data_IF_312699354102
#
_entry.id   IF_312699354102
#
_cell.length_a   1.000
_cell.length_b   1.000
_cell.length_c   1.000
_cell.angle_alpha   90.00
_cell.angle_beta   90.00
_cell.angle_gamma   90.00
#
_symmetry.space_group_name_H-M   'P 1'
#
loop_
_entity.id
_entity.type
_entity.pdbx_description
1 polymer ?
#
# COMPACT_ATOMS: atom_id res chain seq x y z
N UNK A 1 -9.56 -1.53 21.77
CA UNK A 1 -8.40 -0.39 21.30
C UNK A 1 -7.30 -1.23 22.38
N UNK A 2 -6.91 -1.99 21.31
CA UNK A 2 -5.19 -2.83 21.09
C UNK A 2 -4.63 -2.08 20.83
N UNK A 3 -3.99 -1.05 21.02
CA UNK A 3 -2.69 0.03 20.61
C UNK A 3 -1.71 -0.93 19.66
N UNK A 4 -1.38 -0.11 18.73
CA UNK A 4 -0.20 -0.61 18.32
C UNK A 4 0.96 -0.67 19.39
N UNK A 5 1.93 -1.38 19.66
CA UNK A 5 3.04 -1.19 20.89
C UNK A 5 4.19 -1.39 20.09
N UNK A 6 4.45 0.03 20.36
CA UNK A 6 5.91 0.56 19.45
C UNK A 6 7.19 -0.44 19.16
N UNK A 7 7.66 -1.19 20.35
CA UNK A 7 8.58 -1.95 20.59
C UNK A 7 8.15 -3.12 19.48
N UNK A 8 6.99 -3.79 19.74
CA UNK A 8 6.83 -5.32 18.65
C UNK A 8 6.55 -4.79 17.85
N UNK A 9 6.45 -3.38 16.60
CA UNK A 9 6.40 -3.25 15.58
C UNK A 9 7.83 -2.81 14.91
N UNK A 10 8.82 -2.09 15.70
CA UNK A 10 10.05 -2.40 15.83
C UNK A 10 10.86 -3.70 15.58
N UNK A 11 10.47 -4.69 16.20
CA UNK A 11 10.97 -5.89 16.68
C UNK A 11 10.68 -6.30 15.21
N UNK A 12 9.36 -5.94 14.78
CA UNK A 12 8.75 -6.74 13.26
C UNK A 12 9.01 -6.15 12.16
N UNK A 13 9.84 -5.10 12.42
CA UNK A 13 10.21 -4.50 11.11
C UNK A 13 11.41 -5.32 10.78
N UNK A 14 12.70 -5.60 11.71
CA UNK A 14 13.94 -6.50 11.84
C UNK A 14 13.40 -7.97 11.11
N UNK A 15 12.58 -8.48 11.73
CA UNK A 15 12.32 -9.39 11.02
C UNK A 15 11.53 -9.94 9.94
N UNK A 16 10.54 -8.74 9.51
CA UNK A 16 10.10 -9.10 8.18
C UNK A 16 11.54 -7.95 6.82
N UNK A 17 12.35 -7.87 7.25
CA UNK A 17 13.38 -7.54 6.79
C UNK A 17 14.21 -8.52 6.32
N UNK A 18 14.53 -9.77 7.26
CA UNK A 18 15.33 -11.16 7.34
C UNK A 18 14.33 -11.88 6.53
N UNK A 19 13.31 -12.06 6.79
CA UNK A 19 12.24 -12.63 6.18
C UNK A 19 12.44 -12.18 4.32
N UNK A 20 12.54 -11.24 4.18
CA UNK A 20 12.55 -10.29 2.77
C UNK A 20 14.14 -10.83 2.40
N UNK A 21 15.01 -10.96 2.97
CA UNK A 21 16.32 -11.25 2.31
C UNK A 21 16.49 -12.45 2.27
N UNK A 22 15.82 -13.83 2.95
CA UNK A 22 15.44 -15.20 3.29
C UNK A 22 14.94 -15.61 2.09
N UNK A 23 13.78 -15.10 1.95
CA UNK A 23 13.03 -15.63 1.28
C UNK A 23 12.39 -14.78 -0.14
N UNK A 24 12.77 -13.61 -0.94
CA UNK A 24 12.20 -12.91 -1.49
C UNK A 24 13.32 -13.68 -2.58
N UNK A 25 12.28 -13.95 -4.07
CA UNK A 25 13.18 -14.29 -5.27
C UNK A 25 13.60 -12.80 -6.07
N UNK A 26 15.06 -12.88 -6.51
CA UNK A 26 14.92 -12.08 -7.78
C UNK A 26 14.64 -12.69 -9.27
N UNK A 27 13.90 -11.80 -9.86
CA UNK A 27 13.84 -12.39 -11.36
C UNK A 27 14.04 -11.20 -12.25
N UNK A 28 15.13 -11.36 -13.27
CA UNK A 28 15.45 -10.61 -14.08
C UNK A 28 14.85 -10.44 -15.26
N UNK A 29 15.16 -9.19 -15.92
CA UNK A 29 14.18 -9.01 -16.97
C UNK A 29 12.47 -8.83 -16.82
N UNK A 30 12.24 -8.76 -15.59
CA UNK A 30 10.61 -8.39 -15.57
C UNK A 30 10.31 -7.29 -15.03
N UNK A 31 9.07 -6.91 -15.31
CA UNK A 31 8.20 -7.38 -16.41
C UNK A 31 8.83 -6.76 -18.01
N UNK A 32 9.56 -6.11 -17.80
CA UNK A 32 10.81 -5.73 -19.35
C UNK A 32 12.29 -6.01 -19.32
N UNK A 33 13.14 -5.83 -20.07
CA UNK A 33 14.25 -5.68 -20.24
C UNK A 33 15.11 -4.82 -19.33
N UNK A 34 16.10 -5.34 -18.36
CA UNK A 34 16.91 -4.17 -17.49
C UNK A 34 15.73 -4.21 -16.06
N UNK A 35 14.96 -4.55 -15.76
CA UNK A 35 14.24 -4.53 -14.26
C UNK A 35 14.78 -5.74 -13.62
N UNK A 36 15.15 -5.50 -12.71
CA UNK A 36 15.42 -6.55 -11.26
C UNK A 36 13.94 -6.83 -10.97
N UNK A 37 13.22 -8.04 -10.96
CA UNK A 37 11.82 -7.81 -10.34
C UNK A 37 11.93 -8.61 -8.92
N UNK A 38 11.67 -7.76 -7.41
CA UNK A 38 12.08 -8.70 -6.49
C UNK A 38 10.23 -8.90 -5.95
N UNK A 39 10.40 -10.71 -6.16
CA UNK A 39 9.50 -11.12 -6.18
C UNK A 39 8.94 -11.74 -4.83
N UNK A 40 8.03 -10.81 -3.79
CA UNK A 40 7.55 -11.19 -2.39
C UNK A 40 6.79 -12.10 -2.22
N UNK A 41 6.52 -13.33 -3.54
CA UNK A 41 5.36 -14.07 -3.32
C UNK A 41 6.15 -14.96 -1.97
N UNK A 42 7.00 -15.62 -2.47
CA UNK A 42 7.47 -16.85 -1.17
C UNK A 42 7.57 -16.17 0.05
N UNK A 43 8.09 -14.66 0.18
CA UNK A 43 7.75 -13.72 1.79
C UNK A 43 6.29 -13.99 2.40
N UNK A 44 5.25 -13.76 1.47
CA UNK A 44 4.02 -13.79 1.72
C UNK A 44 3.30 -15.15 2.05
N UNK A 45 4.22 -16.11 1.43
CA UNK A 45 3.51 -17.41 1.28
C UNK A 45 4.03 -18.26 2.74
N UNK A 46 5.42 -17.88 3.12
CA UNK A 46 5.75 -18.35 4.54
C UNK A 46 4.96 -17.68 5.45
N UNK A 47 4.10 -18.35 6.53
CA UNK A 47 3.46 -18.02 7.29
C UNK A 47 3.94 -16.50 8.75
N UNK A 48 5.27 -16.48 8.66
CA UNK A 48 6.28 -15.85 9.86
C UNK A 48 6.62 -14.97 8.54
N UNK A 49 7.11 -14.95 7.76
CA UNK A 49 7.22 -13.51 6.45
C UNK A 49 5.69 -13.21 6.29
N UNK A 50 4.54 -13.26 6.10
CA UNK A 50 3.46 -12.50 6.36
C UNK A 50 2.95 -12.10 7.89
N UNK A 51 3.07 -12.80 8.69
CA UNK A 51 2.81 -12.15 9.94
C UNK A 51 3.94 -10.93 10.37
N UNK A 52 5.33 -10.93 9.76
CA UNK A 52 5.83 -9.97 10.77
C UNK A 52 5.77 -8.79 9.50
N UNK A 53 5.73 -8.77 8.11
CA UNK A 53 5.16 -8.08 7.30
C UNK A 53 3.75 -7.47 7.62
N UNK A 54 3.06 -8.02 7.97
CA UNK A 54 1.74 -6.89 8.61
C UNK A 54 2.08 -6.28 9.81
N UNK A 55 2.77 -6.76 10.65
CA UNK A 55 3.32 -6.07 11.63
C UNK A 55 3.92 -4.75 11.54
N UNK A 56 4.58 -4.91 11.22
CA UNK A 56 5.81 -4.12 10.18
C UNK A 56 5.07 -2.92 9.14
N UNK A 57 4.07 -3.40 9.12
CA UNK A 57 3.16 -2.33 8.00
C UNK A 57 1.94 -1.54 9.19
N UNK A 58 1.64 -1.97 10.44
CA UNK A 58 1.42 -0.93 11.11
C UNK A 58 1.85 -0.12 11.61
N UNK A 59 3.42 -0.18 11.37
CA UNK A 59 4.77 0.65 12.56
C UNK A 59 4.11 2.04 12.50
N UNK A 60 4.34 2.58 13.42
CA UNK A 60 4.12 4.48 13.21
C UNK A 60 2.44 4.58 13.29
N UNK A 61 1.80 3.77 12.33
CA UNK A 61 0.18 4.23 12.35
C UNK A 61 -0.22 4.56 13.43
N UNK A 62 -1.05 5.26 13.07
CA UNK A 62 -2.15 6.57 14.46
C UNK A 62 -3.50 6.58 13.87
N UNK A 63 -4.55 6.06 14.90
CA UNK A 63 -6.10 6.55 14.21
C UNK A 63 -6.41 6.47 13.05
N UNK A 64 -5.90 5.15 12.61
CA UNK A 64 -6.68 4.68 11.23
C UNK A 64 -8.71 4.27 11.45
N UNK A 65 -8.87 4.35 10.38
CA UNK A 65 -10.37 3.87 10.59
C UNK A 65 -10.81 2.92 9.19
N UNK A 66 -10.18 2.87 8.10
CA UNK A 66 -10.41 1.97 6.86
C UNK A 66 -8.80 2.01 6.08
N UNK A 67 -8.61 0.52 6.11
CA UNK A 67 -7.37 0.34 5.47
C UNK A 67 -7.98 0.20 3.58
N UNK A 68 -6.67 0.68 3.15
CA UNK A 68 -7.32 0.67 1.56
C UNK A 68 -6.37 -0.06 0.81
N UNK A 69 -6.33 -0.74 0.24
CA UNK A 69 -5.35 -2.21 -0.41
C UNK A 69 -5.61 -1.91 -2.05
N UNK A 70 -4.67 -1.55 -2.87
CA UNK A 70 -3.86 -1.12 -3.97
C UNK A 70 -4.46 -2.27 -5.29
N UNK A 71 -5.09 -2.78 -5.83
CA UNK A 71 -5.13 -3.59 -6.93
C UNK A 71 -3.59 -4.34 -7.03
N UNK A 72 -3.26 -5.89 -7.88
CA UNK A 72 -3.83 -6.56 -6.57
C UNK A 72 -3.38 -7.37 -5.60
N UNK A 73 -1.79 -6.73 -5.65
CA UNK A 73 -0.81 -7.83 -4.33
C UNK A 73 -1.01 -6.74 -2.96
N UNK A 74 -1.45 -5.41 -2.82
CA UNK A 74 -1.82 -5.37 -2.18
C UNK A 74 -3.03 -5.08 -1.25
N UNK A 75 -4.02 -5.92 -2.13
CA UNK A 75 -5.52 -7.07 -1.40
C UNK A 75 -4.87 -7.85 -0.32
N UNK A 76 -4.08 -8.50 -0.75
CA UNK A 76 -3.22 -9.61 0.29
C UNK A 76 -3.37 -8.66 1.35
N UNK A 77 -2.12 -7.69 1.59
CA UNK A 77 -1.18 -6.86 2.91
C UNK A 77 -2.66 -5.86 3.37
N UNK A 78 -3.60 -5.60 2.30
CA UNK A 78 -4.57 -4.61 2.77
C UNK A 78 -5.57 -5.27 3.79
N UNK A 79 -6.04 -6.71 3.59
CA UNK A 79 -6.50 -7.77 4.10
C UNK A 79 -6.51 -8.01 5.53
N UNK A 80 -5.25 -8.08 5.76
CA UNK A 80 -4.62 -8.52 6.53
C UNK A 80 -4.45 -7.29 7.92
N UNK A 81 -3.08 -6.11 7.16
CA UNK A 81 -3.78 -5.12 8.11
C UNK A 81 -4.93 -4.33 8.79
N UNK A 82 -5.93 -4.57 7.97
CA UNK A 82 -6.88 -4.02 8.24
C UNK A 82 -7.42 -5.07 9.34
N UNK A 83 -6.99 -6.04 9.22
CA UNK A 83 -7.39 -7.04 10.37
C UNK A 83 -6.47 -6.70 11.70
N UNK A 84 -5.48 -6.42 11.49
CA UNK A 84 -4.40 -6.23 12.72
C UNK A 84 -4.61 -4.92 13.41
N UNK A 85 -5.07 -4.02 12.41
CA UNK A 85 -5.57 -2.61 13.01
C UNK A 85 -7.16 -2.40 13.86
N UNK A 86 -7.60 -4.22 13.62
CA UNK A 86 -9.47 -4.00 13.92
C UNK A 86 -10.16 -2.98 12.96
N UNK A 87 -10.04 -3.09 12.00
CA UNK A 87 -10.62 -1.54 11.19
C UNK A 87 -11.16 -2.65 9.59
N UNK A 88 -11.86 -1.79 8.93
CA UNK A 88 -12.98 -2.25 7.65
C UNK A 88 -11.68 -2.09 6.74
N UNK A 89 -11.68 -2.85 5.11
CA UNK A 89 -10.92 -2.77 4.32
C UNK A 89 -11.89 -2.14 3.04
N UNK A 90 -10.63 -1.38 2.04
CA UNK A 90 -11.68 -1.18 1.05
C UNK A 90 -10.61 -1.07 -0.04
N UNK A 91 -11.12 -1.60 -1.20
CA UNK A 91 -10.60 -2.27 -2.33
C UNK A 91 -10.45 -1.27 -3.07
N UNK A 92 -9.28 -0.64 -3.72
CA UNK A 92 -8.82 0.06 -5.00
C UNK A 92 -8.61 -0.56 -6.12
N UNK A 93 -9.54 -0.46 -6.94
CA UNK A 93 -9.51 -1.29 -8.59
C UNK A 93 -8.65 -1.19 -9.38
N UNK A 94 -8.28 -1.81 -10.39
CA UNK A 94 -8.89 -1.22 -11.35
C UNK A 94 -9.43 -0.91 -12.78
N UNK A 95 -9.43 -0.33 -12.81
CA UNK A 95 -10.77 0.01 -14.03
C UNK A 95 -11.76 -1.09 -14.64
N UNK A 96 -12.79 -0.74 -14.58
CA UNK A 96 -13.63 -2.16 -15.25
C UNK A 96 -13.70 -3.36 -14.32
N UNK A 97 -13.10 -3.24 -12.84
CA UNK A 97 -13.41 -4.25 -12.11
C UNK A 97 -13.75 -4.16 -11.13
N UNK A 98 -14.96 -3.38 -10.80
CA UNK A 98 -15.78 -3.12 -9.97
C UNK A 98 -17.24 -3.25 -10.85
N UNK A 99 -18.32 -3.33 -10.05
CA UNK A 99 -20.16 -3.30 -10.40
C UNK A 99 -20.12 -1.46 -10.30
N UNK A 100 -20.66 -1.41 -11.31
CA UNK A 100 -21.28 0.22 -11.42
C UNK A 100 -22.59 0.38 -10.03
N UNK A 101 -22.45 1.69 -9.79
CA UNK A 101 -21.41 2.68 -9.90
C UNK A 101 -20.17 2.99 -9.50
N UNK A 102 -19.29 3.87 -10.09
CA UNK A 102 -17.77 3.42 -9.71
C UNK A 102 -17.64 5.18 -9.25
N UNK A 103 -17.08 5.40 -8.75
CA UNK A 103 -15.45 7.23 -8.74
C UNK A 103 -14.75 6.08 -9.32
N UNK A 104 -14.10 6.98 -10.61
CA UNK A 104 -12.51 6.68 -11.40
C UNK A 104 -11.75 7.92 -11.45
N UNK A 105 -10.35 7.64 -11.53
CA UNK A 105 -9.90 8.68 -11.84
C UNK A 105 -8.71 7.66 -12.62
N UNK A 106 -8.29 8.30 -14.00
CA UNK A 106 -7.26 8.15 -15.04
C UNK A 106 -6.02 8.94 -14.15
N UNK A 107 -5.01 7.93 -14.90
CA UNK A 107 -3.46 8.61 -14.09
C UNK A 107 -2.56 8.39 -15.39
N UNK A 108 -1.67 8.87 -15.71
CA UNK A 108 0.02 8.64 -16.64
C UNK A 108 0.54 7.99 -16.03
N UNK A 109 0.94 6.88 -16.53
CA UNK A 109 2.52 5.67 -16.38
C UNK A 109 2.85 6.31 -17.43
N UNK A 110 4.30 5.86 -17.17
CA UNK A 110 5.52 6.31 -18.21
C UNK A 110 5.44 5.81 -19.32
N UNK A 111 4.76 4.62 -19.46
CA UNK A 111 3.87 4.19 -20.80
C UNK A 111 3.00 3.48 -20.86
N UNK A 112 2.33 4.39 -20.85
CA UNK A 112 0.36 4.46 -21.17
C UNK A 112 -0.37 5.26 -20.12
N UNK A 113 -1.68 4.82 -19.66
CA UNK A 113 -2.65 5.28 -18.78
C UNK A 113 -3.59 4.35 -18.55
N UNK A 114 -3.62 4.65 -17.26
CA UNK A 114 -4.88 3.23 -15.92
C UNK A 114 -5.34 4.06 -15.58
N UNK A 115 -6.73 3.61 -15.11
CA UNK A 115 -7.64 3.94 -14.34
C UNK A 115 -8.03 3.15 -12.92
N UNK A 116 -7.77 3.62 -12.10
CA UNK A 116 -8.06 3.30 -10.56
C UNK A 116 -9.83 3.75 -10.03
N UNK A 117 -10.51 2.75 -9.68
CA UNK A 117 -12.25 2.88 -9.16
C UNK A 117 -12.29 2.37 -7.83
N UNK A 118 -13.07 3.00 -7.68
CA UNK A 118 -13.87 2.65 -5.95
C UNK A 118 -14.95 2.73 -5.71
N UNK A 119 -16.19 1.89 -5.28
CA UNK A 119 -17.40 2.12 -5.36
C UNK A 119 -18.35 3.49 -4.79
N UNK A 120 -18.77 3.89 -6.01
CA UNK A 120 -19.45 5.37 -5.70
C UNK A 120 -20.95 5.05 -4.47
N UNK A 121 -21.43 4.30 -4.34
CA UNK A 121 -22.23 4.13 -3.08
C UNK A 121 -21.79 3.07 -2.08
N UNK A 122 -23.16 2.60 -1.13
CA UNK A 122 -22.72 1.57 -0.17
C UNK A 122 -21.43 1.24 0.83
N UNK A 123 -20.92 3.16 0.62
CA UNK A 123 -19.63 3.32 2.02
C UNK A 123 -19.29 4.87 1.65
N UNK A 124 -20.04 5.29 3.78
CA UNK A 124 -19.84 6.65 3.84
C UNK A 124 -18.23 6.62 4.21
N UNK A 125 -17.13 7.42 3.55
CA UNK A 125 -16.19 7.71 2.92
C UNK A 125 -15.77 9.05 3.90
N UNK A 126 -16.63 9.81 3.95
CA UNK A 126 -16.72 11.69 4.42
C UNK A 126 -15.85 11.07 5.39
N UNK A 127 -14.68 11.80 5.85
CA UNK A 127 -14.03 12.23 7.66
C UNK A 127 -12.97 10.80 7.68
N UNK A 128 -13.38 9.65 7.07
CA UNK A 128 -12.66 8.83 7.26
C UNK A 128 -10.94 8.82 7.34
N UNK A 129 -10.01 8.69 8.25
CA UNK A 129 -8.54 8.32 8.26
C UNK A 129 -8.30 7.45 7.44
N UNK A 130 -7.53 7.44 6.18
CA UNK A 130 -6.97 6.09 5.36
C UNK A 130 -5.91 5.59 5.05
N UNK A 131 -5.19 4.11 5.66
CA UNK A 131 -4.26 3.99 5.22
C UNK A 131 -4.46 3.16 4.06
N UNK A 132 -3.09 3.99 3.22
CA UNK A 132 -3.10 3.48 1.94
C UNK A 132 -2.16 2.38 1.95
N UNK A 133 -2.61 0.76 1.39
CA UNK A 133 -1.54 -0.18 1.88
C UNK A 133 -1.16 -0.87 0.04
N UNK A 134 0.33 -0.85 -0.17
CA UNK A 134 0.77 -1.22 -1.60
C UNK A 134 1.58 -2.24 -1.18
N UNK A 135 2.23 -3.64 -2.05
CA UNK A 135 3.45 -3.85 -1.93
C UNK A 135 4.61 -4.06 -2.08
N UNK A 136 4.67 -2.50 -2.95
CA UNK A 136 5.70 -1.62 -3.42
C UNK A 136 5.93 -0.34 -3.90
N UNK A 137 6.53 0.50 -3.60
CA UNK A 137 6.40 2.21 -3.82
C UNK A 137 7.18 2.43 -5.04
N UNK A 138 6.91 2.38 -6.06
CA UNK A 138 7.91 2.45 -7.44
C UNK A 138 7.86 4.26 -7.51
N UNK A 139 7.27 4.83 -8.33
CA UNK A 139 7.35 6.80 -8.46
C UNK A 139 6.48 6.97 -7.91
N UNK A 140 5.61 6.36 -7.20
CA UNK A 140 4.44 6.89 -6.09
C UNK A 140 3.25 7.30 -7.46
N UNK A 141 3.12 7.38 -8.34
CA UNK A 141 2.29 7.82 -8.85
C UNK A 141 0.71 7.56 -8.91
N UNK A 142 0.36 5.98 -8.66
CA UNK A 142 -0.55 5.05 -8.38
C UNK A 142 -0.71 5.76 -6.94
N UNK A 143 -0.11 5.46 -6.33
CA UNK A 143 -0.69 6.24 -4.83
C UNK A 143 -1.31 7.61 -4.18
N UNK A 144 -0.50 8.11 -5.44
CA UNK A 144 -1.78 9.37 -5.69
C UNK A 144 -2.23 9.63 -5.84
N UNK A 145 -2.67 9.00 -7.12
CA UNK A 145 -4.00 8.62 -8.24
C UNK A 145 -5.09 8.08 -6.59
N UNK A 146 -4.47 6.73 -6.00
CA UNK A 146 -5.66 6.30 -5.34
C UNK A 146 -6.12 7.06 -4.12
N UNK A 147 -5.22 7.99 -3.55
CA UNK A 147 -4.92 8.95 -2.43
C UNK A 147 -6.23 10.21 -2.85
N UNK A 148 -5.77 10.74 -4.16
CA UNK A 148 -7.15 11.91 -4.42
C UNK A 148 -8.68 10.84 -5.11
N UNK A 149 -8.33 9.56 -5.43
CA UNK A 149 -9.52 8.90 -5.37
C UNK A 149 -10.58 9.04 -4.56
N UNK A 150 -9.88 8.37 -3.17
CA UNK A 150 -10.75 8.73 -2.07
C UNK A 150 -10.62 9.62 -1.42
N UNK A 151 -9.85 11.35 -1.85
CA UNK A 151 -10.41 12.31 -1.39
C UNK A 151 -11.32 12.47 -1.93
N UNK A 152 -11.56 12.39 -3.59
CA UNK A 152 -12.95 12.91 -4.70
C UNK A 152 -13.95 12.01 -3.33
N UNK A 153 -13.54 10.94 -2.67
CA UNK A 153 -14.94 9.99 -2.13
C UNK A 153 -15.52 10.69 -0.50
N UNK A 154 -14.54 11.87 -0.03
CA UNK A 154 -14.27 12.59 1.28
C UNK A 154 -13.57 12.09 2.18
N UNK A 155 -12.73 11.10 2.41
CA UNK A 155 -11.60 10.02 2.58
C UNK A 155 -10.36 11.31 3.10
N UNK A 156 -9.83 11.33 3.95
CA UNK A 156 -8.50 11.59 4.11
C UNK A 156 -6.99 10.70 4.42
N UNK A 157 -5.87 10.30 3.37
CA UNK A 157 -5.52 9.38 3.15
C UNK A 157 -4.29 9.80 4.64
N UNK A 158 -4.14 9.42 5.66
CA UNK A 158 -3.15 9.62 6.61
C UNK A 158 -2.00 9.15 6.53
N UNK A 159 -1.64 8.36 5.27
CA UNK A 159 -0.13 7.06 5.36
C UNK A 159 -0.22 6.35 4.36
N UNK A 160 0.90 6.25 3.46
CA UNK A 160 1.25 4.76 2.55
C UNK A 160 1.98 3.98 3.30
N UNK A 161 1.94 2.84 3.25
CA UNK A 161 2.24 1.47 3.74
C UNK A 161 2.73 0.51 2.70
N UNK A 162 4.15 0.02 2.45
CA UNK A 162 4.96 -0.59 1.42
C UNK A 162 5.51 -1.69 2.27
N UNK A 163 5.70 -3.12 2.12
CA UNK A 163 6.87 -3.60 2.08
C UNK A 163 7.80 -3.10 1.43
N UNK A 164 8.01 -2.78 0.25
CA UNK A 164 9.53 -2.31 -0.20
C UNK A 164 9.53 -0.74 -1.06
N UNK A 165 10.42 0.07 -0.94
CA UNK A 165 10.46 1.01 -1.69
C UNK A 165 11.35 0.96 -2.91
N UNK A 166 11.56 1.35 -3.90
CA UNK A 166 12.63 1.66 -4.80
C UNK A 166 13.12 2.97 -4.80
N UNK A 167 14.14 3.27 -3.70
CA UNK A 167 14.34 4.55 -3.85
C UNK A 167 15.12 5.45 -4.78
N UNK A 168 15.48 5.01 -5.51
CA UNK A 168 15.87 5.38 -6.87
C UNK A 168 14.77 6.30 -7.64
N UNK A 169 13.51 5.39 -7.73
CA UNK A 169 12.11 6.30 -8.27
C UNK A 169 11.65 7.93 -7.79
N UNK A 170 12.13 7.86 -6.95
CA UNK A 170 11.49 9.09 -6.17
C UNK A 170 10.06 9.44 -5.87
N UNK A 171 9.35 7.91 -5.31
CA UNK A 171 8.13 7.73 -5.24
C UNK A 171 7.45 8.62 -3.54
N UNK A 172 8.42 8.60 -2.55
CA UNK A 172 7.93 10.15 -1.44
C UNK A 172 8.42 11.46 -2.18
N UNK A 173 8.71 11.72 -3.10
CA UNK A 173 8.54 13.31 -3.42
C UNK A 173 7.70 13.62 -4.23
N UNK A 174 6.95 12.50 -5.03
CA UNK A 174 5.85 12.25 -5.48
C UNK A 174 4.77 12.15 -4.47
N UNK A 175 4.24 11.51 -3.38
CA UNK A 175 3.79 11.97 -2.45
C UNK A 175 3.75 12.83 -1.90
N UNK A 176 4.64 13.13 -1.34
CA UNK A 176 4.82 14.78 -0.74
C UNK A 176 4.26 15.74 -1.81
N UNK A 177 4.43 16.21 -2.86
CA UNK A 177 3.91 17.01 -3.73
C UNK A 177 2.09 16.42 -3.89
N UNK A 178 1.75 15.50 -4.12
CA UNK A 178 0.58 15.08 -4.73
C UNK A 178 -0.17 15.49 -3.31
N UNK A 179 -0.06 15.12 -2.37
CA UNK A 179 -0.72 14.26 -0.83
C UNK A 179 -0.37 15.83 0.59
N UNK A 180 0.43 16.23 -0.05
CA UNK A 180 1.27 16.80 1.14
C UNK A 180 2.79 16.33 1.73
N UNK A 181 4.02 17.32 2.24
CA UNK A 181 5.07 16.90 2.76
C UNK A 181 4.52 16.34 3.92
N UNK A 182 3.51 16.73 4.79
CA UNK A 182 3.56 15.63 6.17
C UNK A 182 2.70 14.08 6.08
N UNK A 183 2.28 13.88 4.35
CA UNK A 183 1.71 12.66 4.70
C UNK A 183 3.36 11.07 4.89
N UNK A 184 3.04 10.67 5.90
CA UNK A 184 3.63 9.48 6.15
C UNK A 184 3.68 8.68 5.33
N UNK A 185 5.56 7.92 4.78
CA UNK A 185 5.29 7.19 3.96
C UNK A 185 6.08 6.31 4.83
N UNK A 186 6.09 4.76 5.04
CA UNK A 186 6.35 3.50 5.80
C UNK A 186 6.55 2.67 5.06
N UNK A 187 7.73 2.38 4.63
CA UNK A 187 8.17 1.61 3.60
C UNK A 187 9.01 -0.03 4.78
N UNK A 188 8.89 -1.06 4.48
CA UNK A 188 9.66 -2.27 5.72
C UNK A 188 10.96 -2.11 5.00
N UNK A 189 11.02 -2.27 4.00
CA UNK A 189 12.28 -2.44 3.17
C UNK A 189 12.94 -1.33 1.91
N UNK A 190 14.33 -1.17 1.74
CA UNK A 190 14.64 -0.02 0.63
C UNK A 190 15.30 -1.00 -0.23
N UNK A 191 14.73 -0.92 -1.23
CA UNK A 191 15.77 -1.14 -2.39
C UNK A 191 16.05 -0.72 -3.67
#
# INVERSE_FOLDING_TARGET
MGGVVPERTAEAVSRARAAIAEHARLVDDFPAPGIAFKDLTPVLADPEGLSTIVTALTHGCTSIDLVAGIDARGFLLGGAVARELEVGVLAVRKGGKLPPPVIAIDYSLEYGQATLEIPANGLNLSGRRVLLVDDVLATGGTAVAAAELLHRAGAHVVGVAVIMELAGLGGRDTIARGLGPDVPVHAVALD
#
